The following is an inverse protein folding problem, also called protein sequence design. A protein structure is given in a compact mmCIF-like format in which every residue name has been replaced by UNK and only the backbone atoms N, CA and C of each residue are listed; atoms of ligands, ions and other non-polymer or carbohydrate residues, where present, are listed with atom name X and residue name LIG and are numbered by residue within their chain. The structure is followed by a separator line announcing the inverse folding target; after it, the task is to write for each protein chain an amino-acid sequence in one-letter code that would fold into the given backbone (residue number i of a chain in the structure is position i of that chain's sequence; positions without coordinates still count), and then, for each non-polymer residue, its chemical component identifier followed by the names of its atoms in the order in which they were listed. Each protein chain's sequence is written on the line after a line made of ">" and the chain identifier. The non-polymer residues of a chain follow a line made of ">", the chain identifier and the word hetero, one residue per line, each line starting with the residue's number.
data_IF_416920424194
#
_entry.id   IF_416920424194
#
_cell.length_a   1.000
_cell.length_b   1.000
_cell.length_c   1.000
_cell.angle_alpha   90.00
_cell.angle_beta   90.00
_cell.angle_gamma   90.00
#
_symmetry.space_group_name_H-M   'P 1'
#
loop_
_entity.id
_entity.type
_entity.pdbx_description
1 polymer ?
#
# COMPACT_ATOMS: atom_id res chain seq x y z
N UNK A 1 57.50 5.00 -48.80
CA UNK A 1 55.81 3.99 -49.01
C UNK A 1 56.02 3.82 -47.87
N UNK A 2 55.96 4.77 -46.25
CA UNK A 2 55.28 4.63 -44.72
C UNK A 2 54.42 5.88 -44.59
N UNK A 3 53.94 6.36 -45.48
CA UNK A 3 53.37 7.67 -45.05
C UNK A 3 51.38 7.55 -45.40
N UNK A 4 51.57 6.44 -46.33
CA UNK A 4 50.33 5.82 -47.00
C UNK A 4 49.23 5.00 -45.93
N UNK A 5 49.95 4.44 -45.01
CA UNK A 5 49.31 3.66 -43.82
C UNK A 5 48.80 4.18 -42.86
N UNK A 6 49.11 5.34 -42.30
CA UNK A 6 48.58 5.90 -41.43
C UNK A 6 46.93 7.32 -41.64
N UNK A 7 47.19 7.15 -42.94
CA UNK A 7 45.82 7.64 -43.41
C UNK A 7 44.24 6.87 -43.39
N UNK A 8 44.74 5.97 -43.70
CA UNK A 8 43.51 5.03 -44.11
C UNK A 8 43.13 4.76 -42.56
N UNK A 9 44.19 4.39 -41.70
CA UNK A 9 43.47 3.86 -40.30
C UNK A 9 42.59 4.78 -39.77
N UNK A 10 42.99 6.12 -40.20
CA UNK A 10 41.98 7.72 -39.37
C UNK A 10 41.12 7.65 -39.95
N UNK A 11 41.20 7.28 -40.89
CA UNK A 11 39.65 7.50 -41.62
C UNK A 11 38.56 6.54 -41.65
N UNK A 12 39.09 5.39 -40.47
CA UNK A 12 37.85 4.50 -39.89
C UNK A 12 37.78 4.62 -39.10
N UNK A 13 38.41 5.45 -38.18
CA UNK A 13 37.64 6.04 -36.85
C UNK A 13 36.99 7.08 -36.63
N UNK A 14 36.43 8.01 -37.70
CA UNK A 14 35.57 9.15 -38.02
C UNK A 14 34.51 8.51 -39.05
N UNK A 15 34.16 7.51 -39.30
CA UNK A 15 32.31 6.78 -38.98
C UNK A 15 32.20 6.91 -37.69
N UNK A 16 32.28 7.41 -37.21
CA UNK A 16 31.13 7.55 -35.68
C UNK A 16 30.10 7.05 -35.97
N UNK A 17 29.24 5.74 -36.34
CA UNK A 17 28.06 5.01 -36.10
C UNK A 17 28.16 5.02 -34.35
N UNK A 18 27.83 6.00 -34.06
CA UNK A 18 27.24 6.48 -32.91
C UNK A 18 25.93 5.53 -33.17
N UNK A 19 25.90 4.14 -32.64
CA UNK A 19 24.47 3.41 -32.79
C UNK A 19 23.56 4.98 -32.47
N UNK A 20 22.45 5.17 -33.52
CA UNK A 20 21.53 5.88 -33.50
C UNK A 20 20.67 5.78 -31.67
N UNK A 21 21.07 6.08 -30.86
CA UNK A 21 20.47 5.76 -29.39
C UNK A 21 18.95 5.60 -29.42
N UNK A 22 18.85 4.45 -29.89
CA UNK A 22 17.63 3.64 -30.46
C UNK A 22 16.33 3.86 -29.65
N UNK A 23 15.77 4.86 -30.16
CA UNK A 23 14.53 5.58 -29.90
C UNK A 23 13.60 4.43 -28.77
N UNK A 24 13.80 4.16 -27.44
CA UNK A 24 13.12 3.73 -26.46
C UNK A 24 12.16 3.68 -26.56
N UNK A 25 11.54 2.37 -27.12
CA UNK A 25 10.07 2.71 -27.55
C UNK A 25 9.42 2.73 -25.98
N UNK A 26 7.89 3.24 -26.16
CA UNK A 26 7.25 3.83 -25.44
C UNK A 26 6.40 2.32 -24.76
N UNK A 27 6.65 1.17 -25.67
CA UNK A 27 6.11 0.18 -25.24
C UNK A 27 7.06 -1.02 -25.18
N UNK A 28 8.03 -1.15 -24.29
CA UNK A 28 9.03 -2.56 -24.20
C UNK A 28 8.55 -3.68 -24.16
N UNK A 29 7.01 -4.25 -24.42
CA UNK A 29 6.95 -5.14 -24.67
C UNK A 29 7.78 -5.95 -26.02
N UNK A 30 7.88 -6.88 -26.17
CA UNK A 30 9.11 -7.44 -27.10
C UNK A 30 8.27 -8.13 -28.49
N UNK A 31 7.18 -7.90 -28.45
CA UNK A 31 5.91 -8.33 -29.60
C UNK A 31 4.29 -8.25 -29.22
N UNK A 32 4.28 -6.77 -29.37
CA UNK A 32 2.84 -6.56 -29.34
C UNK A 32 1.96 -7.17 -29.76
N UNK A 33 1.75 -8.31 -30.73
CA UNK A 33 1.27 -8.84 -31.84
C UNK A 33 1.10 -10.51 -31.52
N UNK A 34 2.41 -11.11 -30.31
CA UNK A 34 2.53 -11.96 -30.06
C UNK A 34 3.09 -13.21 -31.47
N UNK A 35 3.14 -12.91 -32.54
CA UNK A 35 3.54 -13.25 -33.72
C UNK A 35 4.94 -14.47 -33.24
N UNK A 36 5.79 -13.90 -32.48
CA UNK A 36 7.57 -14.47 -32.23
C UNK A 36 6.59 -15.96 -31.40
N UNK A 37 5.83 -15.65 -30.50
CA UNK A 37 5.61 -17.16 -29.58
C UNK A 37 5.05 -18.34 -30.22
N UNK A 38 5.98 -19.22 -30.19
CA UNK A 38 6.06 -20.64 -30.80
C UNK A 38 4.76 -20.97 -30.04
N UNK A 39 4.10 -21.64 -31.40
CA UNK A 39 2.65 -22.78 -30.87
C UNK A 39 2.99 -24.18 -30.51
N UNK A 40 2.14 -24.32 -29.29
CA UNK A 40 2.30 -25.54 -28.83
C UNK A 40 0.79 -26.44 -29.00
N UNK A 41 0.81 -27.16 -28.17
CA UNK A 41 -0.59 -27.55 -27.89
C UNK A 41 -1.74 -26.67 -27.30
N UNK A 42 -1.18 -26.46 -25.97
CA UNK A 42 -1.54 -25.00 -25.65
C UNK A 42 -2.18 -23.85 -26.24
N UNK A 43 -1.17 -23.66 -26.98
CA UNK A 43 -0.58 -22.11 -27.41
C UNK A 43 -0.90 -21.61 -28.53
N UNK A 44 -1.12 -20.90 -28.76
CA UNK A 44 -1.25 -20.02 -30.54
C UNK A 44 -1.24 -18.96 -30.67
N UNK A 45 -0.62 -18.31 -31.27
CA UNK A 45 -0.85 -17.14 -32.27
C UNK A 45 -2.08 -17.02 -32.97
N UNK A 46 -3.11 -15.62 -32.65
CA UNK A 46 -4.09 -15.78 -34.01
C UNK A 46 -4.16 -14.38 -34.54
N UNK A 47 -4.20 -14.39 -35.59
CA UNK A 47 -4.32 -13.00 -36.25
C UNK A 47 -5.54 -11.88 -35.54
N UNK A 48 -6.10 -12.54 -35.67
CA UNK A 48 -7.64 -11.85 -35.25
C UNK A 48 -8.50 -12.22 -33.97
N UNK A 49 -8.32 -13.19 -32.82
CA UNK A 49 -8.81 -13.65 -32.12
C UNK A 49 -8.75 -12.43 -30.80
N UNK A 50 -8.16 -11.43 -30.87
CA UNK A 50 -7.87 -10.44 -30.04
C UNK A 50 -9.44 -9.48 -29.80
N UNK A 51 -9.16 -8.17 -28.93
CA UNK A 51 -10.79 -7.47 -28.62
C UNK A 51 -10.24 -6.73 -30.21
N UNK A 52 -11.95 -6.75 -30.47
CA UNK A 52 -12.31 -5.75 -31.78
C UNK A 52 -11.23 -6.17 -32.94
N UNK A 53 -10.76 -7.88 -32.97
CA UNK A 53 -10.11 -8.68 -34.22
C UNK A 53 -8.13 -8.00 -34.31
N UNK A 54 -7.98 -7.71 -32.78
CA UNK A 54 -6.95 -7.65 -32.81
C UNK A 54 -5.72 -8.59 -32.91
N UNK A 55 -4.49 -8.57 -32.88
CA UNK A 55 -4.47 -10.05 -32.69
C UNK A 55 -3.72 -10.25 -31.28
N UNK A 56 -3.76 -12.09 -31.05
CA UNK A 56 -4.00 -12.28 -29.91
C UNK A 56 -3.26 -13.37 -29.48
N UNK A 57 -2.89 -13.85 -28.06
CA UNK A 57 -1.94 -15.23 -27.68
C UNK A 57 -3.46 -16.33 -27.73
N UNK A 58 -4.08 -16.89 -27.54
CA UNK A 58 -4.93 -18.03 -27.12
C UNK A 58 -3.95 -18.97 -26.41
N UNK A 59 -4.27 -19.87 -25.16
CA UNK A 59 -4.09 -20.08 -24.78
C UNK A 59 -5.34 -21.19 -24.12
N UNK A 60 -5.32 -22.40 -24.58
CA UNK A 60 -6.36 -23.40 -24.29
C UNK A 60 -5.84 -24.79 -23.60
N UNK A 61 -6.23 -24.86 -21.99
CA UNK A 61 -6.08 -25.69 -21.52
C UNK A 61 -7.02 -26.92 -21.36
N UNK A 62 -6.80 -28.24 -21.65
CA UNK A 62 -7.68 -29.00 -21.98
C UNK A 62 -7.25 -30.58 -21.62
N UNK A 63 -6.07 -30.75 -21.30
CA UNK A 63 -5.35 -31.34 -20.32
C UNK A 63 -4.94 -31.27 -19.12
N UNK A 64 -5.28 -31.46 -17.95
CA UNK A 64 -4.52 -30.77 -16.61
C UNK A 64 -3.12 -31.48 -16.81
N UNK A 65 -3.07 -32.54 -17.06
CA UNK A 65 -1.40 -33.28 -17.02
C UNK A 65 -0.37 -32.57 -17.72
N UNK A 66 -1.14 -31.55 -18.96
CA UNK A 66 0.11 -30.73 -20.05
C UNK A 66 0.39 -29.59 -19.26
N UNK A 67 1.19 -28.70 -19.18
CA UNK A 67 1.99 -27.35 -18.62
C UNK A 67 2.68 -26.82 -19.71
N UNK A 68 2.64 -25.81 -20.43
CA UNK A 68 3.19 -25.32 -21.69
C UNK A 68 3.20 -23.84 -20.83
N UNK A 69 4.69 -23.77 -20.35
CA UNK A 69 5.42 -22.38 -20.07
C UNK A 69 6.13 -21.37 -20.61
N UNK A 70 5.98 -20.75 -21.86
CA UNK A 70 6.61 -20.23 -22.64
C UNK A 70 6.79 -18.67 -22.28
N UNK A 71 8.00 -18.17 -22.21
CA UNK A 71 8.13 -16.57 -22.24
C UNK A 71 9.02 -16.14 -22.99
N UNK A 72 8.78 -15.52 -23.47
CA UNK A 72 9.73 -14.32 -24.38
C UNK A 72 10.31 -13.35 -23.55
N UNK A 73 12.15 -13.11 -24.09
CA UNK A 73 12.69 -12.19 -23.79
C UNK A 73 12.47 -10.99 -23.86
N UNK A 74 12.48 -9.63 -22.90
CA UNK A 74 12.40 -8.58 -23.29
C UNK A 74 13.50 -8.43 -24.15
N UNK A 75 13.54 -7.37 -25.22
CA UNK A 75 14.69 -7.23 -26.28
C UNK A 75 15.23 -5.44 -25.90
N UNK A 76 14.27 -5.06 -25.20
CA UNK A 76 15.07 -3.55 -25.15
C UNK A 76 15.18 -3.52 -23.30
N UNK A 77 16.54 -3.07 -23.01
CA UNK A 77 17.18 -2.91 -21.67
C UNK A 77 15.95 -2.63 -20.47
N UNK A 78 15.68 -3.11 -19.96
CA UNK A 78 15.05 -2.67 -18.86
C UNK A 78 16.19 -2.35 -17.46
N UNK A 79 16.18 -1.18 -16.74
CA UNK A 79 16.99 -0.30 -16.07
C UNK A 79 16.45 -1.34 -14.44
N UNK A 80 17.69 -1.05 -13.67
CA UNK A 80 17.64 -2.09 -12.40
C UNK A 80 16.72 -0.91 -11.08
N UNK A 81 16.12 -1.88 -10.14
CA UNK A 81 15.52 -0.85 -9.10
C UNK A 81 14.18 0.07 -10.02
N UNK A 82 14.04 -0.33 -11.01
CA UNK A 82 12.88 0.99 -11.55
C UNK A 82 11.66 0.61 -12.07
N UNK A 83 10.74 1.35 -12.15
CA UNK A 83 9.01 1.05 -11.76
C UNK A 83 8.49 1.10 -13.50
N UNK A 84 8.00 -0.25 -13.88
CA UNK A 84 7.19 -0.59 -14.81
C UNK A 84 5.83 -0.99 -14.58
N UNK A 85 5.23 -0.67 -15.52
CA UNK A 85 3.52 -1.02 -15.95
C UNK A 85 3.53 -2.06 -17.10
N UNK A 86 2.91 -3.07 -16.45
CA UNK A 86 2.26 -4.17 -17.38
C UNK A 86 0.85 -4.03 -17.46
N UNK A 87 0.20 -3.57 -18.86
CA UNK A 87 -1.38 -3.27 -19.08
C UNK A 87 -1.41 -4.82 -20.38
N UNK A 88 -2.93 -5.47 -20.04
CA UNK A 88 -2.93 -6.27 -21.02
C UNK A 88 -4.18 -6.09 -20.78
N UNK A 89 -4.73 -6.54 -21.99
CA UNK A 89 -6.41 -7.31 -22.15
C UNK A 89 -6.44 -8.74 -21.98
N UNK A 90 -7.60 -9.65 -21.47
CA UNK A 90 -8.09 -11.16 -21.58
C UNK A 90 -9.64 -10.88 -21.24
N UNK A 91 -9.11 -12.13 -22.64
CA UNK A 91 -11.14 -12.65 -21.80
C UNK A 91 -10.59 -13.71 -21.92
N UNK A 92 -11.68 -14.66 -21.67
CA UNK A 92 -11.59 -16.38 -21.37
C UNK A 92 -13.26 -16.46 -20.87
N UNK A 93 -12.96 -17.81 -21.15
CA UNK A 93 -13.97 -19.00 -21.08
C UNK A 93 -13.87 -20.62 -20.01
N UNK A 94 -14.62 -20.34 -18.99
CA UNK A 94 -14.33 -21.89 -18.24
C UNK A 94 -12.90 -21.91 -17.74
N UNK A 95 -12.19 -20.63 -16.69
CA UNK A 95 -11.08 -20.82 -16.43
C UNK A 95 -11.39 -21.22 -14.95
N UNK A 96 -10.88 -22.20 -14.61
CA UNK A 96 -10.70 -22.62 -13.40
C UNK A 96 -10.57 -21.71 -12.27
N UNK A 97 -11.92 -21.38 -11.45
CA UNK A 97 -11.09 -20.55 -10.52
C UNK A 97 -10.35 -20.98 -9.03
N UNK A 98 -9.29 -21.88 -9.52
CA UNK A 98 -8.46 -22.74 -8.57
C UNK A 98 -7.36 -21.68 -9.10
N UNK A 99 -6.02 -21.33 -7.98
CA UNK A 99 -5.10 -20.74 -7.44
C UNK A 99 -4.56 -19.29 -8.64
N UNK A 100 -4.40 -19.92 -9.88
CA UNK A 100 -4.19 -18.56 -11.04
C UNK A 100 -4.58 -18.30 -11.81
N UNK A 101 -5.41 -18.81 -12.46
CA UNK A 101 -6.62 -18.58 -13.64
C UNK A 101 -5.49 -17.98 -15.08
N UNK A 102 -5.60 -17.38 -15.56
CA UNK A 102 -5.30 -16.83 -16.92
C UNK A 102 -3.81 -15.50 -16.34
N UNK A 103 -3.12 -15.82 -16.19
CA UNK A 103 -2.10 -14.94 -15.47
C UNK A 103 -0.73 -14.61 -16.68
N UNK A 104 -0.36 -13.63 -15.69
CA UNK A 104 1.20 -13.29 -16.24
C UNK A 104 2.36 -13.68 -14.93
N UNK A 105 3.73 -14.01 -15.71
CA UNK A 105 4.87 -13.35 -14.58
C UNK A 105 5.74 -13.16 -15.55
N UNK A 106 6.60 -12.39 -14.85
CA UNK A 106 7.71 -11.69 -15.38
C UNK A 106 9.11 -12.47 -14.52
N UNK A 107 10.17 -12.57 -14.85
CA UNK A 107 11.09 -13.33 -14.44
C UNK A 107 12.31 -12.90 -14.78
N UNK A 108 13.54 -12.58 -13.71
CA UNK A 108 14.44 -11.64 -14.01
C UNK A 108 15.99 -12.55 -13.53
N UNK A 109 16.88 -12.53 -14.29
CA UNK A 109 18.15 -13.25 -14.30
C UNK A 109 19.51 -12.46 -14.19
N UNK A 110 20.17 -12.77 -13.21
CA UNK A 110 21.58 -12.27 -13.53
C UNK A 110 22.76 -13.53 -13.70
N UNK A 111 23.52 -13.32 -14.65
CA UNK A 111 24.75 -14.52 -15.25
C UNK A 111 24.15 -15.68 -15.03
N UNK A 112 22.89 -16.13 -15.70
CA UNK A 112 21.87 -17.07 -15.77
C UNK A 112 21.68 -17.75 -14.38
N UNK A 113 21.47 -16.95 -13.19
CA UNK A 113 20.69 -17.09 -12.15
C UNK A 113 19.57 -16.60 -11.57
N UNK A 114 18.72 -17.01 -10.98
CA UNK A 114 17.63 -16.22 -10.84
C UNK A 114 17.55 -15.19 -9.93
N UNK A 115 17.35 -14.07 -10.74
CA UNK A 115 17.40 -12.45 -9.84
C UNK A 115 16.44 -11.92 -9.47
N UNK A 116 14.60 -12.76 -9.37
CA UNK A 116 14.18 -12.21 -8.92
C UNK A 116 12.61 -12.50 -9.86
N UNK A 117 11.40 -12.91 -9.29
CA UNK A 117 10.23 -12.87 -10.54
C UNK A 117 9.23 -12.00 -10.05
N UNK A 118 8.17 -11.03 -11.15
CA UNK A 118 6.83 -11.00 -10.50
C UNK A 118 5.77 -12.07 -11.30
N UNK A 119 4.59 -11.99 -10.19
CA UNK A 119 3.70 -12.57 -10.79
C UNK A 119 2.30 -12.58 -10.50
N UNK A 120 1.61 -12.26 -11.49
CA UNK A 120 0.06 -11.65 -10.94
C UNK A 120 -1.15 -12.96 -11.50
N UNK A 121 -1.83 -12.74 -10.53
CA UNK A 121 -3.48 -13.70 -11.09
C UNK A 121 -3.83 -12.56 -11.94
N UNK A 122 -4.73 -13.51 -12.92
CA UNK A 122 -5.45 -12.75 -13.78
C UNK A 122 -7.09 -12.99 -13.43
N UNK A 123 -7.12 -13.42 -15.33
CA UNK A 123 -8.74 -13.76 -15.06
C UNK A 123 -9.66 -15.62 -14.90
N UNK A 124 -10.47 -15.39 -14.01
CA UNK A 124 -11.52 -16.41 -13.83
C UNK A 124 -12.54 -16.51 -14.02
N UNK A 125 -13.05 -18.04 -13.83
CA UNK A 125 -14.52 -18.17 -14.64
C UNK A 125 -14.62 -17.65 -16.08
N UNK A 126 -15.64 -17.21 -16.72
CA UNK A 126 -16.06 -17.04 -17.72
C UNK A 126 -16.77 -15.66 -17.19
N UNK A 127 -15.48 -14.82 -18.83
CA UNK A 127 -15.53 -13.27 -18.95
C UNK A 127 -15.12 -12.82 -20.51
N UNK A 128 -16.20 -11.64 -20.67
CA UNK A 128 -15.74 -10.95 -21.70
C UNK A 128 -14.33 -9.87 -21.43
N UNK A 129 -14.05 -9.28 -22.17
CA UNK A 129 -12.61 -8.48 -22.43
C UNK A 129 -12.79 -7.89 -20.96
N UNK A 130 -12.14 -7.91 -20.35
CA UNK A 130 -11.24 -7.18 -18.89
C UNK A 130 -10.16 -6.50 -19.05
N UNK A 131 -9.51 -5.83 -18.83
CA UNK A 131 -7.90 -4.88 -18.54
C UNK A 131 -7.61 -5.46 -17.37
N UNK A 132 -6.40 -5.64 -17.51
CA UNK A 132 -5.16 -5.59 -16.20
C UNK A 132 -4.12 -4.77 -16.27
N UNK A 133 -4.08 -4.45 -15.09
CA UNK A 133 -2.69 -3.40 -14.90
C UNK A 133 -2.08 -3.65 -13.78
N UNK A 134 -0.89 -3.71 -13.92
CA UNK A 134 0.09 -3.91 -12.64
C UNK A 134 1.22 -3.18 -12.81
N UNK A 135 1.74 -2.51 -11.43
CA UNK A 135 2.98 -2.29 -11.57
C UNK A 135 3.86 -3.12 -11.00
N UNK A 136 5.27 -2.74 -11.56
CA UNK A 136 6.37 -3.84 -10.78
C UNK A 136 7.65 -3.18 -10.81
N UNK A 137 8.42 -3.41 -9.90
CA UNK A 137 9.48 -2.62 -9.28
C UNK A 137 10.74 -4.09 -9.73
N UNK A 138 11.57 -3.60 -10.81
CA UNK A 138 13.10 -4.52 -10.98
C UNK A 138 13.56 -4.94 -10.15
N UNK A 139 14.32 -6.21 -10.17
CA UNK A 139 15.36 -6.10 -9.40
C UNK A 139 16.49 -4.83 -8.89
N UNK A 140 17.44 -4.88 -8.13
CA UNK A 140 18.02 -4.12 -7.68
C UNK A 140 19.46 -4.30 -8.94
N UNK A 141 19.88 -5.73 -8.98
CA UNK A 141 20.41 -6.28 -10.39
C UNK A 141 19.74 -7.59 -11.06
N UNK A 142 20.17 -7.41 -12.40
CA UNK A 142 19.57 -8.13 -13.26
C UNK A 142 20.68 -7.80 -14.83
N UNK A 143 20.53 -8.96 -15.36
CA UNK A 143 20.79 -8.15 -17.11
C UNK A 143 19.72 -9.02 -18.08
N UNK A 144 19.06 -9.32 -17.99
CA UNK A 144 17.86 -10.29 -18.90
C UNK A 144 16.35 -10.48 -18.21
N UNK A 145 15.74 -10.19 -18.64
CA UNK A 145 14.49 -10.12 -18.55
C UNK A 145 13.23 -10.84 -19.50
N UNK A 146 12.18 -11.69 -18.87
CA UNK A 146 10.95 -12.48 -19.71
C UNK A 146 9.83 -12.28 -19.30
N UNK A 147 8.97 -12.41 -20.14
CA UNK A 147 7.73 -12.12 -20.03
C UNK A 147 6.87 -13.12 -20.47
N UNK A 148 5.75 -13.79 -19.51
CA UNK A 148 5.21 -15.35 -20.09
C UNK A 148 3.50 -14.90 -19.48
N UNK A 149 2.69 -15.65 -20.70
CA UNK A 149 1.50 -15.70 -20.14
C UNK A 149 1.02 -16.87 -20.19
N UNK A 150 0.47 -17.29 -19.42
CA UNK A 150 0.11 -18.56 -18.80
C UNK A 150 -1.73 -19.01 -18.15
N UNK A 151 -1.74 -20.71 -18.15
CA UNK A 151 -3.14 -20.86 -17.40
C UNK A 151 -2.54 -21.65 -16.62
N UNK A 152 -2.09 -21.74 -14.84
CA UNK A 152 -1.72 -22.36 -14.20
C UNK A 152 -0.60 -22.16 -13.40
N UNK A 153 -0.24 -23.41 -12.75
CA UNK A 153 1.04 -23.53 -11.59
C UNK A 153 1.40 -24.18 -12.32
N UNK A 154 2.88 -24.31 -12.69
CA UNK A 154 4.23 -25.11 -13.22
C UNK A 154 4.33 -26.20 -12.33
N UNK A 155 4.46 -25.67 -10.77
CA UNK A 155 4.82 -26.83 -9.44
C UNK A 155 4.70 -28.09 -8.62
N UNK A 156 3.50 -27.64 -8.62
CA UNK A 156 2.83 -29.06 -7.40
C UNK A 156 1.52 -29.84 -7.64
N UNK A 157 0.88 -29.26 -8.27
CA UNK A 157 -0.43 -29.97 -8.48
C UNK A 157 -1.16 -29.47 -9.92
N UNK A 158 -1.56 -30.47 -10.69
CA UNK A 158 -2.02 -30.26 -12.00
C UNK A 158 -3.35 -30.38 -12.20
N UNK A 159 -3.98 -30.60 -11.27
CA UNK A 159 -5.29 -30.78 -10.90
C UNK A 159 -6.17 -29.23 -11.09
N UNK A 160 -6.78 -29.60 -12.50
CA UNK A 160 -8.22 -28.82 -12.67
C UNK A 160 -8.11 -27.62 -13.08
N UNK A 161 -7.04 -27.10 -13.86
CA UNK A 161 -6.86 -25.76 -14.73
C UNK A 161 -7.15 -25.60 -15.75
N UNK A 162 -8.36 -26.28 -16.16
CA UNK A 162 -8.47 -25.75 -17.60
C UNK A 162 -9.12 -24.91 -17.83
N UNK A 163 -9.36 -24.47 -19.15
CA UNK A 163 -10.32 -23.13 -19.95
C UNK A 163 -9.72 -22.95 -21.05
N UNK A 164 -10.09 -21.53 -21.77
CA UNK A 164 -9.21 -20.98 -22.73
C UNK A 164 -9.73 -19.32 -22.52
N UNK A 165 -8.31 -18.48 -22.70
CA UNK A 165 -8.28 -17.31 -22.55
C UNK A 165 -7.43 -16.82 -23.73
N UNK A 166 -8.01 -15.51 -24.15
CA UNK A 166 -7.01 -14.95 -24.97
C UNK A 166 -6.49 -13.88 -24.56
N UNK A 167 -5.18 -13.50 -24.93
CA UNK A 167 -4.53 -12.50 -23.96
C UNK A 167 -4.41 -11.04 -25.24
N UNK A 168 -4.62 -10.14 -25.44
CA UNK A 168 -4.45 -9.10 -26.69
C UNK A 168 -3.88 -7.71 -25.69
N UNK A 169 -3.32 -6.84 -26.71
CA UNK A 169 -2.83 -5.52 -26.94
C UNK A 169 -1.83 -5.73 -25.55
N UNK A 170 -0.88 -6.00 -25.23
CA UNK A 170 0.27 -5.88 -24.12
C UNK A 170 1.11 -4.88 -24.30
N UNK A 171 1.22 -3.94 -22.62
CA UNK A 171 1.95 -2.32 -22.57
C UNK A 171 3.30 -2.99 -21.25
N UNK A 172 4.22 -2.52 -22.06
CA UNK A 172 5.10 -2.68 -20.76
C UNK A 172 5.54 -1.31 -20.85
N UNK A 173 5.45 -0.37 -20.08
CA UNK A 173 6.15 0.86 -20.14
C UNK A 173 6.94 1.41 -19.19
N UNK A 174 7.91 2.10 -18.96
CA UNK A 174 8.81 2.59 -17.81
C UNK A 174 7.76 3.55 -17.02
N UNK A 175 7.66 3.61 -15.61
CA UNK A 175 6.73 4.57 -14.83
C UNK A 175 7.95 5.69 -14.06
N UNK A 176 7.43 6.84 -13.60
CA UNK A 176 8.55 7.45 -12.98
C UNK A 176 8.77 6.90 -11.57
N UNK A 177 9.57 7.63 -11.13
CA UNK A 177 10.06 6.59 -9.76
C UNK A 177 8.93 7.27 -8.79
N UNK A 178 8.79 6.72 -7.12
CA UNK A 178 7.82 7.52 -6.58
C UNK A 178 9.06 7.69 -5.21
N UNK A 179 9.02 9.19 -4.89
CA UNK A 179 9.37 9.59 -4.00
C UNK A 179 8.25 9.36 -2.71
N UNK A 180 8.93 8.62 -1.55
CA UNK A 180 7.57 8.72 -0.29
C UNK A 180 8.45 9.35 0.86
N UNK A 181 8.04 9.78 1.48
CA UNK A 181 8.19 10.51 2.80
C UNK A 181 7.19 11.02 3.77
N UNK A 182 7.88 10.78 4.72
CA UNK A 182 6.57 10.22 5.91
C UNK A 182 7.27 11.17 7.28
N UNK A 183 6.69 11.92 7.91
CA UNK A 183 7.44 12.32 9.13
C UNK A 183 7.44 11.12 10.44
N UNK A 184 8.16 10.96 11.00
CA UNK A 184 8.82 10.14 12.04
C UNK A 184 8.83 10.17 13.14
N UNK A 185 9.33 11.68 12.95
CA UNK A 185 8.83 12.45 14.92
C UNK A 185 8.56 13.93 14.78
N UNK A 186 7.94 14.61 15.68
CA UNK A 186 6.78 13.79 16.09
C UNK A 186 5.85 12.93 15.08
N UNK A 187 4.98 11.87 15.91
CA UNK A 187 3.72 11.39 15.02
C UNK A 187 2.83 12.08 14.61
N UNK A 188 2.40 13.37 15.17
CA UNK A 188 1.69 14.00 15.16
C UNK A 188 1.64 15.63 14.91
N UNK A 189 1.52 15.59 13.27
CA UNK A 189 1.73 16.61 12.30
C UNK A 189 1.13 17.81 12.89
N UNK A 190 -0.08 17.95 13.27
CA UNK A 190 -0.88 18.80 14.03
C UNK A 190 -0.76 19.22 15.51
N UNK A 191 -0.09 18.31 16.25
CA UNK A 191 -0.54 18.31 17.42
C UNK A 191 1.42 19.09 18.33
N UNK A 192 1.87 19.87 17.40
CA UNK A 192 3.18 20.17 17.28
C UNK A 192 3.35 21.38 18.65
N UNK A 193 4.21 21.28 19.29
CA UNK A 193 4.73 22.30 20.24
C UNK A 193 5.34 24.08 19.59
N UNK A 194 4.71 24.74 20.33
CA UNK A 194 5.49 26.24 19.96
C UNK A 194 6.94 26.50 20.28
N UNK A 195 7.94 26.87 19.50
CA UNK A 195 9.26 26.99 19.68
C UNK A 195 9.91 25.70 19.14
N UNK A 196 11.19 25.61 19.37
CA UNK A 196 11.93 24.62 18.53
C UNK A 196 11.63 23.03 18.46
N UNK A 197 11.60 22.97 17.37
CA UNK A 197 11.25 21.46 17.13
C UNK A 197 12.43 20.78 16.04
N UNK A 198 12.81 19.32 16.42
CA UNK A 198 13.19 18.80 15.49
C UNK A 198 12.27 17.91 14.70
N UNK A 199 12.31 18.02 13.21
CA UNK A 199 11.23 17.03 12.60
C UNK A 199 11.77 16.35 11.98
N UNK A 200 12.20 14.70 12.01
CA UNK A 200 12.33 13.55 11.68
C UNK A 200 11.64 13.07 11.06
N UNK A 201 12.37 12.84 9.68
CA UNK A 201 11.16 12.23 8.38
C UNK A 201 12.35 11.09 8.28
N UNK A 202 11.32 9.92 7.39
CA UNK A 202 12.06 8.94 6.61
C UNK A 202 11.85 9.65 4.94
N UNK A 203 12.46 8.93 4.09
CA UNK A 203 12.39 8.84 2.84
C UNK A 203 12.73 7.54 2.21
N UNK A 204 12.07 7.12 0.94
CA UNK A 204 12.69 6.13 0.62
C UNK A 204 12.20 6.87 -1.29
N UNK A 205 13.27 5.95 -2.50
CA UNK A 205 13.11 6.41 -3.30
C UNK A 205 12.72 4.56 -4.09
N UNK A 206 11.47 5.06 -4.58
CA UNK A 206 10.86 2.93 -5.29
C UNK A 206 11.19 3.65 -7.00
N UNK A 207 12.13 2.43 -7.60
CA UNK A 207 12.20 2.82 -9.49
C UNK A 207 12.99 3.88 -9.55
N UNK A 208 14.53 4.02 -8.10
CA UNK A 208 15.32 4.86 -8.79
C UNK A 208 15.89 3.96 -8.27
N UNK A 209 17.74 4.00 -8.97
CA UNK A 209 19.06 2.71 -8.40
C UNK A 209 19.81 3.80 -7.56
N UNK A 210 20.16 3.20 -6.55
CA UNK A 210 20.81 3.34 -5.03
C UNK A 210 21.53 5.26 -5.09
N UNK A 211 20.56 6.33 -5.10
CA UNK A 211 20.87 7.43 -4.93
C UNK A 211 19.83 8.10 -4.64
N UNK A 212 19.94 8.01 -2.79
CA UNK A 212 19.54 9.18 -2.21
C UNK A 212 19.94 10.45 -2.44
N UNK A 213 19.22 11.44 -2.24
CA UNK A 213 19.92 12.44 -2.22
C UNK A 213 20.91 13.28 -1.16
N UNK A 214 22.01 13.67 -1.64
CA UNK A 214 22.92 14.23 -0.39
C UNK A 214 21.85 15.56 0.35
N UNK A 215 21.28 16.06 -0.62
CA UNK A 215 20.62 17.08 -0.02
C UNK A 215 19.19 17.30 -0.05
N UNK A 216 18.56 17.59 0.77
CA UNK A 216 16.63 18.32 0.18
C UNK A 216 16.58 19.48 0.42
N UNK A 217 15.87 20.47 -0.37
CA UNK A 217 15.03 21.68 0.31
C UNK A 217 13.86 21.39 1.55
N UNK A 218 13.51 22.09 2.61
CA UNK A 218 12.83 22.48 3.33
C UNK A 218 12.27 23.61 3.75
N UNK A 219 11.13 24.43 2.78
CA UNK A 219 10.50 25.03 2.82
C UNK A 219 8.60 25.32 3.70
N UNK A 220 9.18 26.33 4.52
CA UNK A 220 7.82 26.23 5.11
C UNK A 220 7.25 27.69 5.00
N UNK A 221 6.21 27.57 4.92
CA UNK A 221 5.13 29.12 5.37
C UNK A 221 4.33 28.98 5.57
N UNK A 222 3.68 29.92 6.01
CA UNK A 222 2.49 30.31 6.90
C UNK A 222 3.01 31.13 8.60
N UNK A 223 1.98 30.55 9.49
CA UNK A 223 2.38 30.91 10.86
C UNK A 223 4.15 30.48 11.24
N UNK A 224 4.99 29.79 10.40
CA UNK A 224 6.27 29.89 10.23
C UNK A 224 6.97 30.29 9.27
N UNK A 225 7.86 30.97 8.63
CA UNK A 225 8.31 31.14 7.72
C UNK A 225 10.06 30.25 7.79
N UNK A 226 10.83 29.84 6.95
CA UNK A 226 12.17 29.31 6.82
C UNK A 226 11.78 28.18 5.39
N UNK A 227 13.86 28.49 4.89
CA UNK A 227 14.38 27.61 3.43
C UNK A 227 15.55 27.12 4.12
N UNK A 228 15.28 25.86 4.01
CA UNK A 228 16.56 24.91 5.13
C UNK A 228 17.07 24.22 3.41
N UNK A 229 18.07 23.70 3.59
CA UNK A 229 19.09 22.69 2.75
C UNK A 229 19.66 21.31 4.11
N UNK A 230 18.85 20.78 3.57
CA UNK A 230 18.63 19.14 4.64
C UNK A 230 19.52 18.49 4.43
N UNK A 231 20.60 17.65 4.87
CA UNK A 231 21.33 16.84 4.93
C UNK A 231 20.67 15.09 4.88
N UNK A 232 20.53 14.47 4.13
CA UNK A 232 20.06 13.08 4.25
C UNK A 232 21.03 12.17 4.11
N UNK A 233 20.56 10.71 5.40
CA UNK A 233 21.65 10.15 5.60
C UNK A 233 20.81 9.30 6.00
N UNK A 234 21.32 7.78 5.76
CA UNK A 234 20.45 6.42 5.43
C UNK A 234 18.66 6.69 5.55
N UNK A 235 18.19 7.04 4.57
CA UNK A 235 16.91 7.20 4.03
C UNK A 235 16.42 8.26 5.70
N UNK A 236 17.16 9.14 5.84
CA UNK A 236 16.56 9.83 7.11
C UNK A 236 16.94 11.47 6.78
N UNK A 237 16.53 12.10 7.40
CA UNK A 237 16.68 13.66 7.50
C UNK A 237 16.08 14.50 8.17
N UNK A 238 16.72 15.65 8.96
CA UNK A 238 16.02 16.56 9.80
C UNK A 238 15.57 17.79 9.82
N UNK A 239 14.69 18.23 10.10
CA UNK A 239 14.19 19.39 9.47
C UNK A 239 13.86 20.08 11.45
N UNK A 240 14.84 21.42 11.17
CA UNK A 240 14.54 21.93 12.70
C UNK A 240 14.07 23.27 12.43
N UNK A 241 13.01 23.22 13.18
CA UNK A 241 11.42 24.37 12.84
C UNK A 241 11.72 24.90 14.39
N UNK A 242 11.42 26.37 14.39
CA UNK A 242 10.78 27.24 15.25
C UNK A 242 9.65 27.76 15.31
N UNK A 243 8.74 26.98 15.95
CA UNK A 243 7.34 26.96 15.11
C UNK A 243 6.99 27.87 16.18
N UNK A 244 5.94 28.67 15.13
CA UNK A 244 4.84 29.91 15.87
C UNK A 244 3.57 29.19 16.09
N UNK A 245 2.92 29.93 17.08
CA UNK A 245 1.40 29.48 17.60
C UNK A 245 0.82 29.77 15.86
N UNK A 246 0.10 28.61 15.48
CA UNK A 246 -0.66 28.29 13.82
C UNK A 246 -0.14 27.32 12.90
N UNK A 247 -1.13 27.44 11.91
CA UNK A 247 -0.27 26.37 10.87
C UNK A 247 0.49 26.77 9.76
N UNK A 248 1.36 26.07 9.15
CA UNK A 248 2.13 26.42 8.43
C UNK A 248 2.19 25.24 7.48
N UNK A 249 2.65 25.45 6.05
CA UNK A 249 2.72 24.25 5.03
C UNK A 249 4.03 23.93 5.36
N UNK A 250 4.74 23.26 5.03
CA UNK A 250 6.44 22.21 4.84
C UNK A 250 6.37 21.42 3.81
N UNK A 251 6.74 22.01 3.23
CA UNK A 251 7.01 21.82 0.96
C UNK A 251 8.37 21.09 1.55
N UNK A 252 8.58 20.06 0.99
CA UNK A 252 10.15 19.33 0.81
C UNK A 252 10.19 19.08 -0.61
N UNK A 253 11.62 19.43 -1.32
CA UNK A 253 11.92 19.11 -2.03
C UNK A 253 13.06 19.06 -2.58
N UNK A 254 12.85 17.62 -3.80
CA UNK A 254 14.33 16.90 -4.40
C UNK A 254 14.02 17.05 -6.09
N UNK A 255 15.43 17.54 -6.66
CA UNK A 255 14.70 17.27 -8.00
C UNK A 255 13.10 17.98 -8.78
N UNK A 256 12.69 17.22 -9.05
CA UNK A 256 11.52 17.73 -9.75
C UNK A 256 10.22 16.83 -8.90
N UNK A 257 10.78 16.17 -7.46
CA UNK A 257 9.43 15.55 -6.62
C UNK A 257 9.01 16.73 -5.50
N UNK A 258 7.95 16.57 -5.12
CA UNK A 258 7.55 17.53 -4.65
C UNK A 258 6.67 17.09 -3.19
N UNK A 259 6.75 17.15 -1.99
CA UNK A 259 6.12 16.50 -0.58
C UNK A 259 5.50 17.90 -0.04
N UNK A 260 4.24 17.29 0.63
CA UNK A 260 3.63 18.64 1.13
C UNK A 260 3.09 18.32 2.41
N UNK A 261 3.54 18.56 3.35
CA UNK A 261 3.13 18.20 5.12
C UNK A 261 2.35 19.61 5.68
N UNK A 262 0.99 19.54 6.02
CA UNK A 262 0.55 20.51 6.93
C UNK A 262 0.84 20.47 8.57
N UNK A 263 1.42 21.42 9.18
CA UNK A 263 1.88 21.56 10.35
C UNK A 263 0.94 22.39 10.57
N UNK A 264 0.71 22.31 12.47
CA UNK A 264 0.10 23.28 13.09
C UNK A 264 0.81 22.52 14.63
N UNK A 265 0.73 24.28 14.82
CA UNK A 265 1.70 24.40 16.29
C UNK A 265 0.93 25.18 17.42
N UNK A 266 0.84 24.78 18.44
CA UNK A 266 0.49 25.41 19.75
C UNK A 266 -1.36 25.26 20.07
N UNK A 267 -1.84 24.58 19.28
CA UNK A 267 -2.97 23.98 19.92
C UNK A 267 -2.99 23.83 21.19
N UNK A 268 -3.85 23.70 22.14
CA UNK A 268 -3.64 23.48 23.60
C UNK A 268 -4.23 21.53 23.73
N UNK A 269 -3.51 21.44 24.21
CA UNK A 269 -3.25 19.84 24.53
C UNK A 269 -4.44 19.50 25.99
N UNK A 270 -5.41 18.50 25.09
CA UNK A 270 -6.72 18.06 25.88
C UNK A 270 -6.01 17.46 27.13
N UNK A 271 -6.93 17.71 28.31
CA UNK A 271 -6.93 16.71 29.61
C UNK A 271 -6.84 15.14 29.10
N UNK A 272 -6.91 14.91 28.00
CA UNK A 272 -7.36 13.14 27.57
C UNK A 272 -6.04 12.90 26.73
N UNK A 273 -5.04 13.90 26.32
CA UNK A 273 -4.36 13.88 25.01
C UNK A 273 -3.17 13.18 25.47
N UNK A 274 -2.60 12.03 24.28
CA UNK A 274 -1.75 11.50 24.58
C UNK A 274 -0.36 11.88 23.38
N UNK A 275 1.26 11.81 23.51
CA UNK A 275 1.89 12.10 22.79
C UNK A 275 3.25 10.95 22.71
N UNK A 276 3.71 11.15 21.95
CA UNK A 276 5.01 10.06 21.84
C UNK A 276 6.46 11.51 22.22
N UNK A 277 6.85 11.09 23.01
CA UNK A 277 8.47 11.80 23.53
C UNK A 277 9.35 11.47 22.45
N UNK A 278 10.52 12.44 22.62
CA UNK A 278 11.43 12.34 21.53
C UNK A 278 12.42 10.76 22.22
N UNK A 279 11.53 10.30 23.06
CA UNK A 279 12.51 8.77 23.15
C UNK A 279 11.60 7.71 22.74
N UNK A 280 10.55 7.78 21.73
CA UNK A 280 9.74 7.45 21.55
C UNK A 280 8.64 6.97 22.93
N UNK A 281 8.23 6.85 23.93
CA UNK A 281 7.70 7.02 25.00
C UNK A 281 6.81 7.30 24.89
N UNK A 282 5.52 6.73 24.64
CA UNK A 282 3.87 7.26 25.13
C UNK A 282 4.17 8.33 26.56
N UNK A 283 3.51 9.11 25.97
CA UNK A 283 3.19 9.95 27.52
C UNK A 283 1.92 10.33 27.79
N UNK A 284 1.04 9.86 28.54
CA UNK A 284 -0.24 10.00 28.98
C UNK A 284 -0.52 10.50 30.69
N UNK A 285 -1.14 12.13 30.69
CA UNK A 285 -0.97 12.60 31.86
C UNK A 285 0.20 13.38 32.18
N UNK A 286 0.93 13.34 31.49
CA UNK A 286 2.47 13.75 32.21
C UNK A 286 2.90 12.83 32.36
N UNK A 287 2.78 11.24 32.31
CA UNK A 287 3.68 10.39 32.59
C UNK A 287 3.88 9.50 31.83
N UNK A 288 5.44 9.16 31.82
CA UNK A 288 5.81 7.01 30.62
C UNK A 288 4.61 6.49 30.45
N UNK A 289 3.94 6.13 29.74
CA UNK A 289 3.09 5.17 29.68
C UNK A 289 3.18 3.77 28.87
N UNK A 290 3.36 2.36 29.32
CA UNK A 290 3.27 1.27 28.21
C UNK A 290 2.08 0.62 27.93
N UNK A 291 1.45 0.79 26.37
CA UNK A 291 0.20 -0.30 26.68
C UNK A 291 0.92 -1.43 26.88
N UNK A 292 0.10 -2.24 27.96
CA UNK A 292 0.34 -3.91 27.19
C UNK A 292 -1.50 -4.07 27.54
N UNK A 293 -1.39 -4.42 26.02
CA UNK A 293 -3.29 -4.51 25.44
C UNK A 293 -3.74 -5.78 25.33
N UNK A 294 -4.92 -6.15 25.26
CA UNK A 294 -5.00 -7.42 25.10
C UNK A 294 -6.28 -6.94 24.20
N UNK A 295 -5.71 -8.00 23.22
CA UNK A 295 -6.31 -7.76 21.71
C UNK A 295 -7.64 -9.09 21.77
N UNK A 296 -8.64 -8.69 21.02
CA UNK A 296 -9.76 -9.28 20.78
C UNK A 296 -10.17 -9.28 19.45
N UNK A 297 -10.24 -10.74 18.76
CA UNK A 297 -9.93 -10.57 17.51
C UNK A 297 -11.22 -11.55 17.19
N UNK A 298 -12.41 -10.77 17.38
CA UNK A 298 -13.83 -11.65 16.89
C UNK A 298 -13.89 -12.32 15.33
N UNK A 299 -12.77 -12.12 14.46
CA UNK A 299 -13.27 -12.53 12.63
C UNK A 299 -12.62 -14.17 12.03
N UNK A 300 -12.54 -14.83 13.25
CA UNK A 300 -12.16 -16.21 12.73
C UNK A 300 -13.76 -17.13 12.71
N UNK A 301 -13.69 -17.64 11.67
CA UNK A 301 -15.12 -18.62 11.19
C UNK A 301 -16.08 -19.14 12.09
N UNK A 302 -15.08 -20.00 13.46
CA UNK A 302 -15.24 -20.36 14.31
C UNK A 302 -16.55 -20.01 15.23
N UNK A 303 -15.65 -18.55 15.32
CA UNK A 303 -16.56 -17.91 16.28
C UNK A 303 -17.96 -17.09 15.35
N UNK A 304 -18.50 -17.46 14.58
CA UNK A 304 -19.57 -17.05 13.71
C UNK A 304 -20.53 -18.16 14.24
N UNK A 305 -20.40 -19.18 14.57
CA UNK A 305 -21.35 -20.08 14.49
C UNK A 305 -21.72 -20.50 16.10
N UNK A 306 -20.78 -19.85 17.01
CA UNK A 306 -21.37 -20.25 18.16
C UNK A 306 -21.70 -18.47 18.86
N UNK A 307 -21.98 -17.42 18.28
CA UNK A 307 -22.72 -16.21 18.87
C UNK A 307 -21.98 -15.57 19.37
N UNK A 308 -20.61 -15.58 19.75
CA UNK A 308 -20.45 -14.72 20.59
C UNK A 308 -20.57 -13.12 21.35
N UNK A 309 -20.71 -12.91 21.99
CA UNK A 309 -21.28 -11.44 22.44
C UNK A 309 -20.17 -11.28 23.76
N UNK A 310 -19.43 -10.35 23.55
CA UNK A 310 -18.37 -9.75 25.21
C UNK A 310 -18.93 -9.98 25.89
N UNK A 311 -18.87 -10.85 26.88
CA UNK A 311 -19.93 -10.90 27.93
C UNK A 311 -19.69 -9.61 29.35
N UNK A 312 -20.16 -9.40 29.69
CA UNK A 312 -20.34 -8.89 30.91
C UNK A 312 -19.08 -9.19 32.11
N UNK A 313 -18.88 -10.68 32.19
CA UNK A 313 -17.78 -11.25 32.62
C UNK A 313 -16.66 -11.22 32.29
N UNK A 314 -16.68 -11.18 30.69
CA UNK A 314 -15.53 -11.00 30.23
C UNK A 314 -14.89 -9.36 30.45
N UNK A 315 -15.81 -8.59 30.51
CA UNK A 315 -15.51 -7.31 30.73
C UNK A 315 -14.82 -6.82 32.31
N UNK A 316 -15.48 -7.92 33.04
CA UNK A 316 -15.42 -7.47 34.76
C UNK A 316 -13.76 -8.34 34.68
N UNK A 317 -13.72 -9.30 34.03
CA UNK A 317 -12.28 -10.18 34.08
C UNK A 317 -11.34 -8.90 33.64
N UNK A 318 -11.38 -8.22 32.13
CA UNK A 318 -10.57 -7.35 31.91
C UNK A 318 -10.27 -6.58 32.68
N UNK A 319 -11.13 -5.76 32.88
CA UNK A 319 -11.23 -4.62 34.21
C UNK A 319 -9.89 -4.93 35.68
N UNK A 320 -10.12 -6.56 36.27
CA UNK A 320 -9.42 -6.61 37.12
C UNK A 320 -7.73 -7.05 36.66
N UNK A 321 -7.94 -7.15 35.58
CA UNK A 321 -6.05 -7.84 35.08
C UNK A 321 -5.44 -7.03 35.24
N UNK A 322 -4.24 -7.33 35.04
CA UNK A 322 -2.78 -6.44 34.59
C UNK A 322 -2.97 -5.74 33.28
N UNK A 323 -3.82 -6.25 32.46
CA UNK A 323 -3.50 -5.61 30.86
C UNK A 323 -4.16 -3.84 31.21
N UNK A 324 -3.32 -3.29 30.86
CA UNK A 324 -3.56 -1.80 30.64
C UNK A 324 -4.67 -1.14 29.70
N UNK A 325 -4.65 -1.80 28.50
CA UNK A 325 -5.45 -1.09 27.52
C UNK A 325 -6.41 -2.68 26.77
N UNK A 326 -7.25 -2.22 26.44
CA UNK A 326 -8.24 -3.22 25.45
C UNK A 326 -7.68 -2.22 24.00
N UNK A 327 -7.55 -3.36 22.96
CA UNK A 327 -7.63 -3.17 21.56
C UNK A 327 -8.82 -4.39 21.19
N UNK A 328 -9.87 -3.48 21.08
CA UNK A 328 -10.81 -4.21 20.70
C UNK A 328 -11.08 -4.12 19.10
N UNK A 329 -11.26 -5.35 17.99
CA UNK A 329 -12.26 -5.27 16.98
C UNK A 329 -13.15 -4.88 16.94
N UNK A 330 -13.76 -4.26 15.98
CA UNK A 330 -14.97 -3.03 15.45
C UNK A 330 -15.62 -2.68 16.95
N UNK A 331 -15.31 -1.88 17.82
CA UNK A 331 -15.77 -1.17 19.14
C UNK A 331 -17.77 -1.47 18.62
N UNK A 332 -17.94 -0.91 17.53
CA UNK A 332 -19.24 -1.23 17.46
C UNK A 332 -19.79 -2.63 17.28
N UNK A 333 -19.32 -3.50 17.65
CA UNK A 333 -20.05 -4.48 17.92
C UNK A 333 -20.48 -5.56 19.54
N UNK A 334 -19.60 -4.43 20.18
CA UNK A 334 -19.78 -4.36 21.78
C UNK A 334 -21.51 -5.06 21.67
N UNK A 335 -21.83 -6.17 22.20
CA UNK A 335 -23.13 -6.23 22.62
C UNK A 335 -22.79 -5.76 24.22
N UNK A 336 -23.62 -5.75 25.19
CA UNK A 336 -24.17 -6.65 26.21
C UNK A 336 -24.97 -7.73 26.65
N UNK A 337 -24.85 -8.28 27.60
CA UNK A 337 -25.60 -9.68 27.57
C UNK A 337 -27.10 -9.39 27.48
N UNK A 338 -27.79 -10.31 27.10
CA UNK A 338 -29.50 -10.00 26.97
C UNK A 338 -29.83 -9.47 25.33
N UNK A 339 -28.60 -9.30 24.50
CA UNK A 339 -28.82 -8.53 23.09
C UNK A 339 -29.18 -9.72 22.01
N UNK A 340 -30.19 -9.61 21.27
CA UNK A 340 -30.14 -10.73 20.33
C UNK A 340 -29.40 -10.10 18.98
N UNK A 341 -28.79 -10.97 18.49
CA UNK A 341 -27.31 -11.19 17.38
C UNK A 341 -28.61 -10.99 16.14
N UNK A 342 -28.70 -9.19 15.77
CA UNK A 342 -28.85 -9.23 14.21
C UNK A 342 -28.25 -10.44 13.47
N UNK A 343 -28.71 -10.86 12.46
CA UNK A 343 -28.46 -11.69 11.03
C UNK A 343 -27.77 -10.96 10.29
N UNK A 344 -26.96 -9.76 10.68
CA UNK A 344 -26.24 -8.95 9.64
C UNK A 344 -24.84 -8.12 10.12
N UNK A 345 -24.13 -8.44 9.48
CA UNK A 345 -22.53 -8.24 9.17
C UNK A 345 -23.19 -6.54 9.03
N UNK A 346 -23.59 -5.40 9.32
CA UNK A 346 -24.22 -4.42 9.15
C UNK A 346 -24.97 -3.40 9.84
N UNK A 347 -25.41 -3.59 11.18
CA UNK A 347 -26.43 -2.24 11.92
C UNK A 347 -25.74 -1.75 12.56
N UNK A 348 -24.42 -1.10 13.04
CA UNK A 348 -24.44 0.23 14.12
C UNK A 348 -26.03 1.16 13.98
N UNK A 349 -25.89 0.91 15.39
CA UNK A 349 -27.20 1.57 15.76
C UNK A 349 -26.83 2.86 16.95
N UNK A 350 -27.53 3.65 17.40
CA UNK A 350 -27.46 4.64 18.35
C UNK A 350 -26.75 3.70 19.40
N UNK A 351 -27.75 2.24 19.85
CA UNK A 351 -27.54 1.63 21.13
C UNK A 351 -26.13 1.17 21.06
N UNK A 352 -25.55 1.08 19.93
CA UNK A 352 -23.89 0.10 19.69
C UNK A 352 -22.80 1.20 20.02
N UNK A 353 -23.36 2.96 19.48
CA UNK A 353 -22.13 4.07 20.28
C UNK A 353 -22.78 3.77 21.59
N UNK A 354 -23.65 4.05 22.17
CA UNK A 354 -23.99 4.36 23.68
C UNK A 354 -23.35 3.24 24.46
N UNK A 355 -23.33 1.82 24.10
CA UNK A 355 -22.73 0.74 24.21
C UNK A 355 -21.24 0.85 24.21
N UNK A 356 -20.57 1.67 23.34
CA UNK A 356 -19.87 1.62 23.27
C UNK A 356 -18.47 2.44 24.51
N UNK A 357 -19.78 3.69 24.46
CA UNK A 357 -18.73 4.59 25.46
C UNK A 357 -19.35 4.25 26.88
N UNK A 358 -20.14 3.22 27.47
CA UNK A 358 -20.41 2.83 28.68
C UNK A 358 -19.50 2.09 29.01
N UNK A 359 -18.64 1.28 27.61
CA UNK A 359 -18.04 0.28 28.10
C UNK A 359 -16.39 1.02 28.61
N UNK A 360 -15.88 2.82 27.67
CA UNK A 360 -15.22 3.28 27.82
C UNK A 360 -15.30 4.14 29.18
N UNK A 361 -16.42 4.59 29.42
CA UNK A 361 -16.44 4.92 30.91
C UNK A 361 -16.05 4.12 32.29
N UNK A 362 -16.42 2.02 31.66
CA UNK A 362 -15.96 1.28 32.76
C UNK A 362 -14.61 1.45 32.53
N UNK A 363 -13.88 0.98 31.04
CA UNK A 363 -12.54 1.28 31.25
C UNK A 363 -11.51 2.30 32.08
N UNK A 364 -11.93 3.52 31.83
CA UNK A 364 -11.99 5.18 32.24
C UNK A 364 -11.79 5.03 34.37
N UNK A 365 -12.74 4.56 34.23
CA UNK A 365 -13.50 4.24 36.00
C UNK A 365 -11.92 3.03 36.25
N UNK A 366 -11.66 2.39 35.66
CA UNK A 366 -10.48 1.31 35.85
C UNK A 366 -9.28 1.58 35.97
N UNK A 367 -9.03 2.92 35.18
CA UNK A 367 -8.12 3.21 35.14
C UNK A 367 -7.13 3.03 33.69
N UNK A 368 -8.24 1.84 32.88
CA UNK A 368 -7.88 1.71 31.55
C UNK A 368 -7.60 2.40 30.41
N UNK A 369 -7.23 2.21 29.45
CA UNK A 369 -7.15 2.36 28.26
C UNK A 369 -7.93 1.99 27.10
N UNK A 370 -8.23 2.11 25.63
CA UNK A 370 -8.71 1.75 24.40
C UNK A 370 -8.14 2.29 23.19
N UNK A 371 -7.62 1.21 22.55
CA UNK A 371 -7.36 1.49 21.06
C UNK A 371 -8.50 1.44 20.15
N UNK A 372 -8.79 2.19 20.01
CA UNK A 372 -9.99 3.24 19.21
C UNK A 372 -9.97 2.26 17.99
N UNK A 373 -10.73 0.96 17.48
CA UNK A 373 -10.67 0.47 16.03
C UNK A 373 -11.59 1.57 14.97
N UNK A 374 -10.70 1.94 13.79
CA UNK A 374 -11.82 3.12 12.99
C UNK A 374 -11.89 3.06 11.55
N UNK A 375 -11.31 1.54 11.50
CA UNK A 375 -11.53 0.63 10.33
C UNK A 375 -13.30 0.87 9.96
N UNK A 376 -13.55 1.38 8.67
CA UNK A 376 -14.70 0.58 8.51
C UNK A 376 -14.46 -1.02 7.26
N UNK A 377 -15.60 -1.33 7.96
CA UNK A 377 -16.18 -2.63 7.41
C UNK A 377 -16.35 -2.27 5.92
N UNK A 378 -15.90 -1.71 5.02
CA UNK A 378 -16.34 -1.65 3.43
C UNK A 378 -17.79 -0.42 3.17
N UNK A 379 -17.13 0.23 2.58
CA UNK A 379 -17.67 1.22 2.06
C UNK A 379 -19.07 1.28 1.61
N UNK A 380 -19.73 -0.57 1.44
CA UNK A 380 -20.91 -1.11 1.31
C UNK A 380 -21.83 -1.49 2.62
N UNK A 381 -21.14 -1.57 3.74
CA UNK A 381 -21.70 -1.99 4.77
C UNK A 381 -23.02 -0.78 4.77
N UNK A 382 -24.29 -1.31 5.10
CA UNK A 382 -25.61 -0.80 4.93
C UNK A 382 -25.59 0.29 6.73
N UNK A 383 -24.60 0.09 7.60
CA UNK A 383 -24.22 0.59 8.68
C UNK A 383 -24.29 2.16 8.36
N UNK A 384 -24.02 2.51 7.39
CA UNK A 384 -23.52 4.22 7.59
C UNK A 384 -24.59 4.88 7.06
N UNK A 385 -25.43 4.35 6.23
CA UNK A 385 -26.96 4.70 5.40
C UNK A 385 -27.99 5.54 6.33
N UNK A 386 -28.29 4.45 7.70
CA UNK A 386 -29.22 4.78 8.97
C UNK A 386 -28.34 6.51 9.47
N UNK A 387 -26.68 6.44 9.67
CA UNK A 387 -26.41 7.55 10.05
C UNK A 387 -26.13 9.03 9.17
N UNK A 388 -26.49 8.49 7.97
CA UNK A 388 -26.17 9.96 7.08
C UNK A 388 -24.90 9.94 6.52
N UNK A 389 -23.58 9.04 7.25
CA UNK A 389 -22.25 9.24 6.66
C UNK A 389 -22.55 8.20 5.42
N UNK A 390 -21.50 8.75 4.50
CA UNK A 390 -21.05 7.81 3.27
C UNK A 390 -19.66 7.97 2.98
N UNK A 391 -18.79 6.74 2.76
CA UNK A 391 -17.68 6.49 2.67
C UNK A 391 -16.85 6.93 3.76
N UNK A 392 -15.48 6.32 3.63
CA UNK A 392 -14.79 6.08 4.81
C UNK A 392 -14.57 7.71 5.55
N UNK A 393 -14.24 8.86 5.12
CA UNK A 393 -14.11 10.27 5.66
C UNK A 393 -15.43 10.36 6.28
N UNK A 394 -16.32 10.63 5.81
CA UNK A 394 -17.36 10.57 6.70
C UNK A 394 -17.50 9.86 7.81
N UNK A 395 -17.49 9.16 7.61
CA UNK A 395 -17.63 7.19 8.81
C UNK A 395 -16.54 8.05 10.15
N UNK A 396 -15.08 8.50 8.95
CA UNK A 396 -13.88 9.07 10.09
C UNK A 396 -14.06 9.93 11.12
N UNK A 397 -15.14 11.19 10.12
CA UNK A 397 -15.46 12.63 11.39
C UNK A 397 -16.34 12.15 12.04
N UNK A 398 -17.14 11.26 12.08
CA UNK A 398 -18.25 10.66 12.79
C UNK A 398 -17.63 10.35 14.22
N UNK A 399 -16.30 9.09 14.29
CA UNK A 399 -16.14 8.39 14.95
C UNK A 399 -14.86 9.57 15.96
N UNK A 400 -14.10 10.50 15.31
CA UNK A 400 -13.67 11.10 15.89
C UNK A 400 -14.61 12.07 16.71
N UNK A 401 -15.82 12.79 16.12
CA UNK A 401 -16.70 13.27 16.87
C UNK A 401 -17.07 12.74 18.15
N UNK A 402 -17.17 11.85 18.40
CA UNK A 402 -17.76 11.39 18.79
C UNK A 402 -17.13 10.55 19.97
N UNK A 403 -15.75 9.74 19.98
CA UNK A 403 -14.76 9.44 20.93
C UNK A 403 -13.82 9.90 21.06
N UNK A 404 -13.16 11.36 20.57
CA UNK A 404 -11.62 11.79 20.94
C UNK A 404 -11.91 12.29 21.94
N UNK A 405 -12.87 13.12 22.56
CA UNK A 405 -12.54 13.11 24.23
C UNK A 405 -12.82 12.51 25.31
N UNK A 406 -12.61 11.71 25.02
CA UNK A 406 -13.28 10.16 26.04
C UNK A 406 -11.80 10.14 26.64
N UNK A 407 -11.62 9.97 28.43
CA UNK A 407 -10.15 10.12 28.93
C UNK A 407 -9.86 8.56 28.57
N UNK A 408 -10.78 7.66 28.13
CA UNK A 408 -10.27 6.22 27.62
C UNK A 408 -9.18 6.21 27.16
N UNK A 409 -9.82 6.86 25.63
CA UNK A 409 -8.90 6.67 24.70
C UNK A 409 -7.34 7.13 24.87
N UNK A 410 -6.88 6.06 24.15
CA UNK A 410 -5.26 6.01 23.93
C UNK A 410 -4.75 6.44 22.52
N UNK A 411 -5.35 5.68 21.21
CA UNK A 411 -5.11 6.30 20.12
C UNK A 411 -6.22 5.55 19.04
N UNK A 412 -5.89 5.67 18.04
CA UNK A 412 -6.98 5.71 17.10
C UNK A 412 -6.24 4.01 15.62
N UNK A 413 -6.90 3.23 15.67
CA UNK A 413 -6.52 2.05 14.79
C UNK A 413 -7.06 1.84 13.57
N UNK A 414 -6.26 2.43 12.52
CA UNK A 414 -6.77 2.50 11.28
C UNK A 414 -6.90 1.91 10.43
N UNK A 415 -5.87 0.86 10.43
CA UNK A 415 -6.00 -0.11 9.21
C UNK A 415 -4.95 -1.75 9.93
N UNK A 416 -5.68 -2.77 10.02
CA UNK A 416 -5.04 -3.90 9.80
C UNK A 416 -4.51 -4.90 8.67
N UNK A 417 -2.89 -4.85 8.64
CA UNK A 417 -2.43 -5.90 7.47
C UNK A 417 -3.05 -5.04 5.51
N UNK A 418 -2.96 -3.99 5.65
CA UNK A 418 -3.60 -3.41 4.25
C UNK A 418 -2.64 -2.55 3.97
N UNK A 419 -1.79 -3.10 2.82
CA UNK A 419 -1.28 -1.76 1.47
C UNK A 419 -1.35 -0.60 2.13
N UNK A 420 -0.13 0.43 1.86
CA UNK A 420 -0.89 1.89 1.78
C UNK A 420 -1.10 2.06 0.44
N UNK A 421 -2.43 2.76 0.61
CA UNK A 421 -3.25 3.43 -0.36
C UNK A 421 -3.23 5.02 -0.24
N UNK A 422 -3.60 5.59 -1.75
CA UNK A 422 -4.03 7.19 -1.13
C UNK A 422 -5.57 7.24 -0.14
N UNK A 423 -6.29 6.42 0.11
CA UNK A 423 -7.53 6.62 0.72
C UNK A 423 -7.43 6.40 1.92
N UNK A 424 -6.31 5.11 2.09
CA UNK A 424 -5.42 5.11 3.91
C UNK A 424 -4.69 6.36 4.11
N UNK A 425 -3.65 6.77 3.23
CA UNK A 425 -3.40 8.28 3.26
C UNK A 425 -4.06 9.00 3.64
N UNK A 426 -5.42 9.54 3.01
CA UNK A 426 -6.45 10.59 3.48
C UNK A 426 -7.06 10.31 4.67
N UNK A 427 -7.32 9.30 5.27
CA UNK A 427 -7.73 8.90 6.41
C UNK A 427 -6.99 9.29 7.46
N UNK A 428 -5.47 9.18 7.57
CA UNK A 428 -4.17 9.23 8.74
C UNK A 428 -4.65 10.76 8.41
N UNK A 429 -4.57 11.44 7.19
CA UNK A 429 -4.66 12.97 7.75
C UNK A 429 -5.22 13.32 7.92
N UNK A 430 -6.60 12.90 7.67
CA UNK A 430 -7.92 13.86 8.34
C UNK A 430 -8.09 13.39 10.42
N UNK A 431 -7.53 12.31 10.32
CA UNK A 431 -7.57 11.38 11.92
C UNK A 431 -6.67 12.92 12.80
N UNK A 432 -5.20 13.16 12.12
CA UNK A 432 -4.25 13.91 12.58
C UNK A 432 -4.76 15.28 12.50
N UNK A 433 -6.04 15.67 11.63
CA UNK A 433 -6.29 17.51 11.38
C UNK A 433 -7.55 17.39 12.70
N UNK A 434 -8.28 15.79 12.80
CA UNK A 434 -9.66 16.42 13.63
C UNK A 434 -9.40 15.88 15.21
N UNK A 435 -7.92 15.27 15.54
CA UNK A 435 -7.56 14.83 16.93
C UNK A 435 -6.40 14.70 16.93
N UNK A 436 -5.64 15.64 16.56
CA UNK A 436 -4.21 15.90 16.56
C UNK A 436 -3.60 15.68 18.27
N UNK A 437 -4.75 15.00 18.69
CA UNK A 437 -3.36 14.53 20.19
C UNK A 437 -3.90 13.18 20.74
N UNK A 438 -4.46 12.36 19.64
CA UNK A 438 -4.61 10.92 19.93
C UNK A 438 -3.48 10.68 18.53
N UNK A 439 -2.75 9.94 18.71
CA UNK A 439 -1.40 9.16 17.89
C UNK A 439 -2.52 7.92 16.61
N UNK A 440 -1.94 8.28 15.71
CA UNK A 440 -2.78 6.77 14.85
C UNK A 440 -1.66 5.94 14.72
N UNK A 441 -2.41 4.80 14.61
CA UNK A 441 -1.80 3.49 14.32
C UNK A 441 -2.03 2.80 13.13
N UNK A 442 -1.50 2.20 12.49
CA UNK A 442 -1.34 1.39 11.40
C UNK A 442 -0.88 0.37 11.02
N UNK A 443 -1.19 -0.83 10.47
CA UNK A 443 -0.77 -2.48 10.44
C UNK A 443 -0.65 -2.59 8.96
N UNK A 444 0.11 -2.22 8.13
CA UNK A 444 0.61 -2.44 6.73
C UNK A 444 1.24 -4.35 6.18
N UNK A 445 1.01 -4.85 5.27
CA UNK A 445 1.55 -5.36 4.66
C UNK A 445 2.49 -5.29 3.98
N UNK A 446 3.96 -5.99 4.21
CA UNK A 446 5.29 -5.63 3.68
C UNK A 446 5.71 -4.17 3.05
N UNK A 447 6.35 -2.92 3.65
CA UNK A 447 6.87 -2.71 2.96
C UNK A 447 8.11 -3.41 2.05
N UNK A 448 7.99 -4.13 1.00
CA UNK A 448 9.34 -4.61 0.20
C UNK A 448 10.10 -3.33 0.14
N UNK A 449 10.79 -2.97 0.65
CA UNK A 449 11.86 -1.87 0.59
C UNK A 449 13.27 -2.10 -0.47
#
# INVERSE_FOLDING_TARGET
>A
MKVLFVVMALLLSWTGLRAEDAKVPENLFPDQSFRSWKATAERRFSPNAGENGAPGLIVERKDPSVFDFQMEKIQYPMKPNSRYELTYRVSGKDISPLKLGASVRMVFWKNGKWAGSFMRRGLYGTSDWKTFRFEITTPKDFDSAYIGFFMGMPYKQPQNQLGYAVFCRPVLRELKPIWNVDLLNPPLHHGLRTGPNQLVFTYAMVGQPDNLPEYLTAECKGATEFTQKVPVKDGRFVVKANLKKGDCTLTLRYGPFTEVFKLSAGREMPANGVWIDERGRMIRNGKPFLPVALSDNHLAPVMKEVGYVVTEEDIQLFLKSPFTTLNLGPLWWTRFEGEQAGRSWGDITQKNIDNALKLMDRLHGAGKTIICPARPLHAKSQIFRKLKARGILEVSKFLTRTFSKHPALLMWYLNDETDMNADEKAKRELFADLDPFHPTLQVQYKVEA
#
